data_IF_182499528766
#
_entry.id   IF_182499528766
#
_cell.length_a   1.000
_cell.length_b   1.000
_cell.length_c   1.000
_cell.angle_alpha   90.00
_cell.angle_beta   90.00
_cell.angle_gamma   90.00
#
_symmetry.space_group_name_H-M   'P 1'
#
loop_
_entity.id
_entity.type
_entity.pdbx_description
1 polymer ?
#
# COMPACT_ATOMS: atom_id res chain seq x y z
N UNK A 1 -3.35 -20.59 -7.82
CA UNK A 1 -3.06 -19.72 -6.29
C UNK A 1 -1.45 -19.13 -6.52
N UNK A 2 -1.90 -18.28 -5.74
CA UNK A 2 -0.60 -17.06 -5.90
C UNK A 2 0.72 -17.21 -4.96
N UNK A 3 0.67 -18.46 -4.61
CA UNK A 3 1.60 -19.46 -3.74
C UNK A 3 3.65 -18.63 -3.97
N UNK A 4 3.69 -18.45 -4.72
CA UNK A 4 5.07 -17.25 -4.17
C UNK A 4 4.84 -16.27 -3.37
N UNK A 5 3.63 -15.77 -3.15
CA UNK A 5 3.92 -14.99 -1.97
C UNK A 5 3.88 -15.28 -0.90
N UNK A 6 3.87 -15.86 -0.70
CA UNK A 6 4.31 -16.69 0.77
C UNK A 6 5.18 -17.85 1.12
N UNK A 7 5.92 -17.85 -0.31
CA UNK A 7 6.85 -18.84 -0.42
C UNK A 7 8.22 -17.96 0.91
N UNK A 8 8.95 -19.10 1.90
CA UNK A 8 10.03 -18.41 2.34
C UNK A 8 11.39 -18.29 1.57
N UNK A 9 11.49 -18.92 0.35
CA UNK A 9 12.66 -18.31 -0.15
C UNK A 9 11.95 -17.32 -1.52
N UNK A 10 11.23 -16.66 -1.61
CA UNK A 10 10.44 -16.17 -2.18
C UNK A 10 11.57 -14.61 -2.22
N UNK A 11 11.67 -14.04 -3.18
CA UNK A 11 12.37 -12.26 -3.38
C UNK A 11 12.38 -11.92 -2.26
N UNK A 12 10.73 -10.86 -2.09
CA UNK A 12 10.98 -10.46 -0.71
C UNK A 12 11.12 -11.13 1.03
N UNK A 13 10.93 -12.40 0.97
CA UNK A 13 11.41 -12.72 2.22
C UNK A 13 12.94 -13.04 2.46
N UNK A 14 13.65 -13.37 1.23
CA UNK A 14 15.21 -13.18 1.05
C UNK A 14 15.94 -12.37 1.20
N UNK A 15 15.10 -10.79 0.54
CA UNK A 15 15.30 -9.45 0.58
C UNK A 15 15.27 -9.16 1.87
N UNK A 16 14.31 -8.90 2.98
CA UNK A 16 14.17 -8.77 4.26
C UNK A 16 15.41 -9.21 4.93
N UNK A 17 15.45 -11.06 4.80
CA UNK A 17 16.76 -11.46 5.93
C UNK A 17 18.32 -10.27 5.31
N UNK A 18 18.00 -10.57 3.99
CA UNK A 18 19.17 -10.02 3.91
C UNK A 18 19.79 -8.61 4.15
N UNK A 19 18.53 -7.66 4.10
CA UNK A 19 18.35 -5.98 5.16
C UNK A 19 18.82 -6.38 6.06
N UNK A 20 18.07 -7.05 6.94
CA UNK A 20 18.12 -7.00 8.08
C UNK A 20 19.38 -7.72 9.22
N UNK A 21 19.84 -8.82 8.13
CA UNK A 21 21.19 -8.75 8.54
C UNK A 21 22.47 -7.88 8.66
N UNK A 22 22.76 -6.89 7.21
CA UNK A 22 23.49 -6.22 6.79
C UNK A 22 23.00 -4.95 7.39
N UNK A 23 21.98 -4.55 8.09
CA UNK A 23 21.71 -3.11 8.26
C UNK A 23 20.07 -3.05 9.58
N UNK A 24 20.59 -3.46 10.76
CA UNK A 24 20.02 -4.18 11.43
C UNK A 24 18.99 -3.05 12.10
N UNK A 25 19.26 -1.89 11.97
CA UNK A 25 18.34 -0.62 12.32
C UNK A 25 17.73 0.23 11.02
N UNK A 26 17.53 -0.94 9.77
CA UNK A 26 17.02 -0.37 8.79
C UNK A 26 15.68 -0.62 9.16
N UNK A 27 14.69 0.23 9.16
CA UNK A 27 13.09 0.33 9.10
C UNK A 27 12.76 -0.37 7.96
N UNK A 28 12.61 -1.95 7.61
CA UNK A 28 11.87 -2.75 6.42
C UNK A 28 10.80 -3.29 6.30
N UNK A 29 9.85 -2.05 5.15
CA UNK A 29 8.67 -2.54 5.00
C UNK A 29 8.61 -2.86 3.88
N UNK A 30 7.19 -4.28 4.03
CA UNK A 30 6.66 -5.39 3.01
C UNK A 30 5.39 -4.94 2.24
N UNK A 31 5.42 -4.32 1.08
CA UNK A 31 4.23 -4.84 0.38
C UNK A 31 3.44 -6.10 0.78
N UNK A 32 1.75 -6.10 1.08
CA UNK A 32 0.87 -7.53 1.25
C UNK A 32 -0.33 -7.19 -0.14
N UNK A 33 0.24 -7.79 -1.07
CA UNK A 33 -0.93 -7.60 -1.80
C UNK A 33 -0.56 -9.14 -3.35
N UNK A 34 -1.41 -9.49 -3.39
CA UNK A 34 -1.02 -10.71 -4.75
C UNK A 34 -1.13 -10.48 -6.30
N UNK A 35 -1.41 -9.51 -6.13
CA UNK A 35 -1.17 -8.59 -8.25
C UNK A 35 0.52 -9.36 -8.78
N UNK A 36 1.26 -9.32 -8.17
CA UNK A 36 2.91 -9.65 -8.54
C UNK A 36 2.92 -11.27 -9.07
N UNK A 37 1.80 -11.81 -8.28
CA UNK A 37 1.96 -13.44 -8.02
C UNK A 37 1.03 -13.98 -8.74
N UNK A 38 -0.67 -13.03 -8.96
CA UNK A 38 -1.30 -13.93 -10.01
C UNK A 38 -0.74 -13.50 -11.31
N UNK A 39 -1.33 -14.77 -12.31
CA UNK A 39 -1.29 -14.31 -13.74
C UNK A 39 -2.58 -13.62 -14.81
N UNK A 40 -3.27 -13.32 -13.85
CA UNK A 40 -4.34 -11.85 -14.53
C UNK A 40 -4.16 -10.62 -13.49
N UNK A 41 -3.10 -10.41 -12.92
CA UNK A 41 -2.62 -8.80 -11.76
C UNK A 41 -3.91 -8.52 -11.37
N UNK A 42 -4.34 -9.42 -10.53
CA UNK A 42 -5.88 -8.66 -9.77
C UNK A 42 -5.45 -9.15 -8.55
N UNK A 43 -5.50 -7.87 -7.40
CA UNK A 43 -4.60 -8.16 -6.24
C UNK A 43 -5.47 -9.29 -5.16
N UNK A 44 -5.76 -10.27 -5.76
CA UNK A 44 -6.55 -11.07 -5.37
C UNK A 44 -7.18 -12.57 -6.05
N UNK A 45 -8.08 -13.66 -5.21
CA UNK A 45 -8.15 -14.06 -6.26
C UNK A 45 -9.16 -14.50 -7.02
N UNK A 46 -9.48 -15.30 -8.16
CA UNK A 46 -10.43 -14.55 -8.84
C UNK A 46 -11.46 -16.24 -8.75
N UNK A 47 -12.97 -15.77 -9.09
CA UNK A 47 -13.79 -16.85 -9.86
C UNK A 47 -13.87 -17.32 -11.04
N UNK A 48 -15.19 -17.99 -11.59
CA UNK A 48 -14.74 -18.78 -12.59
C UNK A 48 -15.88 -16.79 -13.71
N UNK A 49 -15.87 -16.27 -12.86
CA UNK A 49 -16.46 -14.54 -13.74
C UNK A 49 -15.59 -13.76 -13.83
N UNK A 50 -14.40 -14.36 -13.27
CA UNK A 50 -13.18 -13.08 -12.90
C UNK A 50 -13.35 -12.37 -12.08
N UNK A 51 -14.44 -12.34 -11.29
CA UNK A 51 -14.69 -11.23 -9.34
C UNK A 51 -13.44 -11.59 -8.80
N UNK A 52 -12.74 -11.05 -8.04
CA UNK A 52 -11.96 -11.10 -6.84
C UNK A 52 -12.69 -11.63 -5.80
N UNK A 53 -12.37 -12.85 -5.02
CA UNK A 53 -13.13 -13.60 -3.86
C UNK A 53 -12.36 -13.18 -3.08
N UNK A 54 -13.22 -11.73 -2.03
CA UNK A 54 -12.57 -11.51 -0.58
C UNK A 54 -12.10 -12.43 0.24
N UNK A 55 -12.87 -13.25 1.20
CA UNK A 55 -12.47 -13.97 1.72
C UNK A 55 -10.72 -15.07 1.74
N UNK A 56 -11.39 -15.53 0.72
CA UNK A 56 -10.40 -16.62 -0.05
C UNK A 56 -8.89 -15.68 -0.20
N UNK A 57 -8.86 -14.78 -0.87
CA UNK A 57 -8.21 -13.77 -1.25
C UNK A 57 -7.28 -13.55 0.05
N UNK A 58 -8.04 -12.78 1.40
CA UNK A 58 -7.71 -12.65 2.62
C UNK A 58 -6.77 -13.91 3.09
N UNK A 59 -7.45 -15.36 3.38
CA UNK A 59 -6.99 -16.04 3.59
C UNK A 59 -5.08 -16.30 3.06
N UNK A 60 -4.90 -16.12 1.82
CA UNK A 60 -3.41 -16.02 1.04
C UNK A 60 -2.74 -14.95 1.65
N UNK A 61 -3.01 -13.52 1.71
CA UNK A 61 -2.38 -12.28 2.25
C UNK A 61 -1.84 -12.79 3.56
N UNK A 62 -3.06 -13.32 4.87
CA UNK A 62 -2.35 -13.93 6.08
C UNK A 62 -1.09 -14.47 6.01
N UNK A 63 -1.06 -15.45 5.43
CA UNK A 63 0.24 -16.63 4.54
C UNK A 63 1.18 -15.30 4.65
N UNK A 64 1.02 -14.30 3.52
CA UNK A 64 2.08 -14.09 3.08
C UNK A 64 2.17 -12.35 4.06
N UNK A 65 1.53 -11.87 4.69
CA UNK A 65 1.96 -11.27 5.92
C UNK A 65 2.55 -12.17 7.12
N UNK A 66 2.66 -12.75 7.40
CA UNK A 66 3.07 -13.79 8.35
C UNK A 66 4.61 -14.11 7.81
N UNK A 67 4.87 -14.44 6.71
CA UNK A 67 5.86 -14.96 6.15
C UNK A 67 7.40 -13.47 5.96
N UNK A 68 6.42 -12.81 5.76
CA UNK A 68 7.43 -11.61 5.88
C UNK A 68 8.05 -10.99 7.20
N UNK A 69 6.99 -11.37 8.20
CA UNK A 69 7.17 -11.03 9.52
C UNK A 69 8.43 -12.20 9.97
N UNK A 70 7.85 -13.30 9.73
CA UNK A 70 9.30 -14.12 9.88
C UNK A 70 10.61 -14.17 9.19
N UNK A 71 10.26 -13.18 7.96
CA UNK A 71 11.76 -12.85 7.60
C UNK A 71 12.17 -11.26 8.33
N UNK A 72 11.24 -10.91 9.22
CA UNK A 72 12.22 -9.53 10.22
C UNK A 72 11.74 -8.34 9.39
N UNK A 73 10.42 -8.36 8.88
CA UNK A 73 9.74 -7.37 8.09
C UNK A 73 9.68 -6.77 9.49
N UNK A 74 9.60 -5.21 9.70
CA UNK A 74 9.11 -4.17 10.76
C UNK A 74 7.76 -3.98 10.39
N UNK A 75 7.21 -3.38 9.24
CA UNK A 75 6.09 -3.27 8.95
C UNK A 75 5.63 -4.19 7.79
N UNK A 76 4.19 -4.84 8.07
CA UNK A 76 3.27 -4.96 6.57
C UNK A 76 2.82 -4.25 6.16
N UNK A 77 2.49 -3.95 5.20
CA UNK A 77 1.56 -2.66 4.26
C UNK A 77 0.90 -3.25 3.35
N UNK A 78 -0.96 -4.12 3.94
CA UNK A 78 -1.73 -4.35 3.08
C UNK A 78 -1.89 -3.47 1.83
N UNK A 79 -2.01 -3.81 0.42
CA UNK A 79 -2.21 -2.53 -0.36
C UNK A 79 -3.42 -3.35 -1.00
N UNK A 80 -3.83 -4.65 -0.86
CA UNK A 80 -4.93 -5.35 -1.84
C UNK A 80 -6.30 -4.63 -1.74
N UNK A 81 -6.87 -3.95 -0.87
CA UNK A 81 -7.98 -3.24 -0.64
C UNK A 81 -9.22 -4.15 -0.42
N UNK A 82 -9.35 -5.65 0.21
CA UNK A 82 -10.17 -6.81 0.54
C UNK A 82 -10.71 -5.93 1.81
N UNK A 83 -11.86 -6.60 2.18
CA UNK A 83 -13.13 -6.32 2.93
C UNK A 83 -12.09 -6.80 4.53
N UNK A 84 -11.84 -6.45 5.69
CA UNK A 84 -11.27 -6.87 7.19
C UNK A 84 -10.16 -7.87 6.78
N UNK A 85 -8.91 -7.45 5.83
CA UNK A 85 -7.49 -7.62 5.68
C UNK A 85 -6.76 -7.50 6.50
N UNK A 86 -7.21 -6.22 7.40
CA UNK A 86 -6.15 -5.74 8.50
C UNK A 86 -6.94 -6.72 9.94
N UNK A 87 -7.71 -6.71 9.92
CA UNK A 87 -8.62 -7.10 11.37
C UNK A 87 -8.18 -8.76 11.41
N UNK A 88 -8.02 -9.40 9.79
CA UNK A 88 -7.64 -11.05 10.08
C UNK A 88 -6.05 -10.98 9.79
N UNK A 89 -4.95 -10.00 9.81
CA UNK A 89 -3.56 -9.77 9.49
C UNK A 89 -3.16 -9.29 10.96
N UNK A 90 -4.30 -9.06 11.21
CA UNK A 90 -3.23 -8.43 12.66
C UNK A 90 -3.72 -9.29 13.98
N UNK A 91 -4.76 -10.33 13.79
CA UNK A 91 -4.98 -11.50 14.82
C UNK A 91 -4.20 -12.31 13.88
N UNK A 92 -3.43 -12.26 13.63
CA UNK A 92 -2.66 -13.89 13.22
C UNK A 92 -1.13 -13.25 13.41
N UNK A 93 -1.02 -12.33 13.34
CA UNK A 93 0.11 -11.73 13.83
C UNK A 93 0.43 -11.63 15.47
N UNK A 94 -0.68 -11.50 16.24
CA UNK A 94 -0.80 -12.00 17.99
C UNK A 94 -0.85 -13.13 18.24
N UNK A 95 -1.40 -14.07 17.23
CA UNK A 95 -1.31 -15.10 17.77
C UNK A 95 -0.11 -16.35 17.63
N UNK A 96 0.49 -15.57 16.33
CA UNK A 96 2.20 -15.83 16.11
C UNK A 96 3.12 -15.80 16.93
N UNK A 97 3.16 -14.69 17.79
CA UNK A 97 3.84 -14.06 18.67
C UNK A 97 4.53 -12.66 17.85
N UNK A 98 4.02 -12.59 16.95
CA UNK A 98 4.74 -11.42 15.66
C UNK A 98 4.33 -9.56 16.53
N UNK A 99 4.06 -9.40 17.79
CA UNK A 99 3.07 -8.24 18.35
C UNK A 99 3.71 -7.03 18.04
N UNK A 100 4.94 -7.15 17.71
CA UNK A 100 5.46 -5.87 17.90
C UNK A 100 5.88 -5.42 15.70
N UNK A 101 5.39 -6.20 14.83
CA UNK A 101 5.40 -6.24 13.68
C UNK A 101 4.05 -5.17 13.65
N UNK A 102 4.27 -3.71 12.71
CA UNK A 102 3.65 -3.21 12.53
C UNK A 102 2.43 -3.37 11.40
N UNK A 103 1.53 -3.15 11.19
CA UNK A 103 0.31 -2.68 10.40
C UNK A 103 -0.09 -1.06 9.54
N UNK A 104 0.83 -1.17 8.51
CA UNK A 104 0.22 -0.02 7.78
C UNK A 104 -0.42 -0.14 6.89
N UNK A 105 -1.80 -0.14 6.87
CA UNK A 105 -2.53 -0.15 6.04
C UNK A 105 -2.84 0.46 5.05
N UNK A 106 -2.88 0.78 3.54
CA UNK A 106 -3.74 1.50 2.07
C UNK A 106 -4.72 1.38 2.47
N UNK A 107 -5.62 2.09 3.39
CA UNK A 107 -7.07 2.33 3.66
C UNK A 107 -7.59 3.11 2.72
N UNK A 108 -7.19 4.73 2.08
CA UNK A 108 -8.17 5.03 1.05
C UNK A 108 -6.93 4.55 0.04
N UNK A 109 -7.05 3.75 -0.86
CA UNK A 109 -6.16 3.24 -1.98
C UNK A 109 -7.62 3.51 -3.69
N UNK A 110 -7.18 4.72 -4.19
CA UNK A 110 -8.23 4.98 -4.99
C UNK A 110 -7.68 4.00 -6.40
N UNK A 111 -9.48 3.77 -7.24
CA UNK A 111 -8.98 3.26 -8.88
C UNK A 111 -8.18 4.54 -9.70
N UNK A 112 -7.07 4.66 -9.77
CA UNK A 112 -6.45 5.45 -10.37
C UNK A 112 -5.64 5.28 -11.43
N UNK A 113 -5.89 5.81 -12.32
CA UNK A 113 -4.76 6.32 -13.62
C UNK A 113 -3.35 6.62 -13.67
N UNK A 114 -2.78 7.22 -12.48
CA UNK A 114 -1.41 7.24 -11.95
C UNK A 114 -0.69 6.29 -11.89
N UNK A 115 -1.03 5.05 -12.04
CA UNK A 115 -0.26 3.79 -11.74
C UNK A 115 0.27 2.85 -12.64
N UNK A 116 0.20 3.51 -14.05
CA UNK A 116 0.41 3.02 -15.30
C UNK A 116 2.41 2.47 -15.27
N UNK A 117 3.19 3.73 -15.10
CA UNK A 117 4.39 3.17 -14.87
C UNK A 117 5.45 2.15 -13.65
N UNK A 118 4.12 2.10 -12.43
CA UNK A 118 4.12 1.33 -11.73
C UNK A 118 3.92 -0.38 -12.20
N UNK A 119 2.65 -0.52 -12.55
CA UNK A 119 2.24 -1.70 -13.02
C UNK A 119 2.94 -1.94 -14.88
N UNK A 120 4.10 -1.36 -15.42
CA UNK A 120 5.20 -1.09 -16.18
C UNK A 120 6.28 -1.92 -15.59
N UNK A 121 6.66 -1.05 -14.34
CA UNK A 121 8.18 -1.36 -13.61
C UNK A 121 8.04 -2.59 -13.02
N UNK A 122 6.58 -3.16 -12.26
CA UNK A 122 6.68 -4.39 -11.94
C UNK A 122 6.20 -5.88 -12.46
N UNK A 123 6.22 -5.28 -13.73
CA UNK A 123 5.97 -6.54 -14.75
C UNK A 123 3.82 -6.35 -14.62
N UNK A 124 3.21 -6.07 -14.18
CA UNK A 124 1.99 -6.73 -14.12
C UNK A 124 0.95 -5.64 -15.08
N UNK A 125 1.58 -5.17 -15.97
CA UNK A 125 0.55 -4.41 -17.08
C UNK A 125 0.30 -5.45 -18.16
N UNK A 126 1.16 -6.41 -18.50
CA UNK A 126 1.07 -6.98 -19.50
C UNK A 126 -0.31 -8.33 -18.58
N UNK A 127 -0.03 -8.76 -17.13
CA UNK A 127 -1.13 -9.71 -16.94
C UNK A 127 -2.68 -9.45 -16.46
N UNK A 128 -2.96 -7.65 -16.04
CA UNK A 128 -4.26 -6.71 -16.31
C UNK A 128 -5.09 -7.13 -17.40
N UNK A 129 -4.03 -7.17 -18.57
CA UNK A 129 -4.68 -7.42 -19.84
C UNK A 129 -5.87 -6.08 -19.93
N UNK A 130 -6.06 -4.96 -19.71
CA UNK A 130 -6.96 -4.13 -19.98
C UNK A 130 -8.09 -4.07 -18.56
N UNK A 131 -8.12 -5.20 -18.22
CA UNK A 131 -8.94 -5.15 -16.81
C UNK A 131 -8.90 -4.01 -15.86
N UNK A 132 -10.33 -3.64 -14.83
CA UNK A 132 -9.44 -2.54 -13.85
C UNK A 132 -9.68 -3.29 -12.09
N UNK A 133 -9.78 -2.62 -11.47
CA UNK A 133 -9.88 -2.44 -10.01
C UNK A 133 -10.67 -1.82 -9.16
N UNK A 134 -11.58 -1.47 -10.28
CA UNK A 134 -13.02 -0.79 -9.16
C UNK A 134 -13.73 -1.67 -8.21
N UNK A 135 -13.70 -3.05 -8.19
CA UNK A 135 -14.76 -3.68 -7.53
C UNK A 135 -14.25 -3.91 -6.26
N UNK A 136 -13.24 -2.96 -6.00
CA UNK A 136 -12.25 -3.23 -4.64
C UNK A 136 -11.56 -1.74 -4.21
N UNK A 137 -10.79 -1.10 -5.23
CA UNK A 137 -10.01 0.05 -5.22
C UNK A 137 -11.70 1.47 -5.12
N UNK A 138 -11.26 2.10 -3.94
CA UNK A 138 -11.99 2.92 -4.32
C UNK A 138 -12.46 4.03 -5.30
N UNK A 139 -13.53 4.46 -5.60
CA UNK A 139 -13.78 5.74 -6.69
C UNK A 139 -13.16 6.64 -6.22
N UNK A 140 -12.49 7.69 -7.08
CA UNK A 140 -12.27 8.61 -7.05
C UNK A 140 -12.99 9.71 -6.67
N UNK A 141 -14.07 9.89 -7.05
CA UNK A 141 -15.13 10.91 -6.53
C UNK A 141 -15.35 11.05 -5.01
N UNK A 142 -14.94 9.73 -4.58
CA UNK A 142 -15.61 9.50 -3.00
C UNK A 142 -14.63 9.93 -2.00
N UNK A 143 -14.91 10.95 -1.01
CA UNK A 143 -13.98 11.19 -0.14
C UNK A 143 -14.91 10.86 1.34
N UNK A 144 -15.78 10.68 1.43
CA UNK A 144 -16.56 10.15 2.68
C UNK A 144 -16.25 8.78 2.48
N UNK A 145 -16.27 7.98 2.26
CA UNK A 145 -16.32 6.39 1.87
C UNK A 145 -14.74 6.53 2.18
N UNK A 146 -13.58 6.96 1.84
CA UNK A 146 -12.21 6.90 2.28
C UNK A 146 -12.03 7.10 3.65
N UNK A 147 -12.96 7.77 4.64
CA UNK A 147 -12.86 8.36 5.53
C UNK A 147 -13.41 7.00 5.97
N UNK A 148 -14.36 6.36 5.85
CA UNK A 148 -15.47 5.46 6.47
C UNK A 148 -14.04 4.04 6.53
N UNK A 149 -13.44 3.31 5.40
CA UNK A 149 -12.17 2.76 4.89
C UNK A 149 -11.16 2.97 5.97
N UNK A 150 -10.73 4.51 6.30
CA UNK A 150 -9.46 4.31 7.20
C UNK A 150 -10.33 4.52 9.24
N UNK A 151 -11.65 4.68 8.92
CA UNK A 151 -12.09 4.06 10.38
C UNK A 151 -11.84 2.92 10.61
N UNK A 152 -12.66 1.48 9.70
CA UNK A 152 -12.32 0.32 10.03
C UNK A 152 -11.17 -0.24 9.54
N UNK A 153 -10.23 0.01 9.33
CA UNK A 153 -8.95 -0.55 9.03
C UNK A 153 -8.34 0.04 10.88
N UNK A 154 -8.84 1.23 10.95
CA UNK A 154 -8.07 1.81 12.81
C UNK A 154 -8.85 0.66 13.37
N UNK A 155 -10.23 0.32 13.54
CA UNK A 155 -11.00 -0.72 14.61
C UNK A 155 -10.42 -1.64 14.14
N UNK A 156 -9.85 -2.17 13.17
CA UNK A 156 -9.34 -3.51 12.77
C UNK A 156 -7.57 -3.61 13.76
N UNK A 157 -7.24 -2.90 13.90
CA UNK A 157 -6.09 -2.85 14.55
C UNK A 157 -4.70 -2.24 13.47
N UNK A 158 -5.36 -1.25 12.62
CA UNK A 158 -3.89 -0.80 11.81
C UNK A 158 -2.80 0.08 12.75
N UNK A 159 -1.69 0.07 12.75
CA UNK A 159 -1.00 0.88 13.63
C UNK A 159 -0.86 2.68 12.94
N UNK A 160 -0.65 2.70 11.39
CA UNK A 160 -0.84 3.42 10.49
C UNK A 160 -1.41 3.25 9.46
N UNK A 161 -1.85 4.39 8.67
CA UNK A 161 -2.89 4.62 7.47
C UNK A 161 -2.17 5.05 6.44
N UNK A 162 -2.89 5.05 5.13
CA UNK A 162 -2.26 5.82 3.90
C UNK A 162 -3.51 6.34 2.86
N UNK A 163 -2.89 7.16 2.34
CA UNK A 163 -3.47 7.77 1.01
C UNK A 163 -2.55 7.12 -0.08
N UNK A 164 -3.81 6.66 -1.27
CA UNK A 164 -2.83 6.33 -2.49
C UNK A 164 -3.73 6.87 -3.34
N UNK A 165 -3.34 7.74 -4.28
CA UNK A 165 -2.67 8.09 -4.77
C UNK A 165 -2.07 9.07 -3.84
N UNK A 166 -1.21 10.13 -3.88
CA UNK A 166 -0.87 11.05 -2.71
C UNK A 166 -0.91 12.40 -3.21
N UNK A 167 -0.43 13.45 -4.00
CA UNK A 167 -0.40 14.56 -5.10
C UNK A 167 -2.26 14.93 -5.16
N UNK A 168 -3.27 13.94 -6.02
CA UNK A 168 -4.26 14.14 -6.23
C UNK A 168 -5.22 13.80 -5.11
N UNK A 169 -4.72 13.38 -4.17
CA UNK A 169 -5.50 13.33 -2.78
C UNK A 169 -5.23 14.26 -1.55
N UNK A 170 -4.67 14.90 -1.71
CA UNK A 170 -4.14 16.20 -0.33
C UNK A 170 -5.53 16.25 0.32
N UNK A 171 -6.35 16.51 0.01
CA UNK A 171 -7.59 16.84 0.40
C UNK A 171 -7.82 15.58 1.90
N UNK A 172 -7.94 14.56 0.96
CA UNK A 172 -8.12 13.09 1.89
C UNK A 172 -6.56 13.45 3.00
N UNK A 173 -6.06 13.13 2.37
CA UNK A 173 -5.01 13.39 3.88
C UNK A 173 -5.02 14.36 4.63
N UNK A 174 -5.42 15.45 4.67
CA UNK A 174 -5.63 16.54 5.54
C UNK A 174 -7.13 15.74 6.01
N UNK A 175 -8.27 15.68 5.35
CA UNK A 175 -9.44 14.98 5.80
C UNK A 175 -8.99 13.84 7.32
N UNK A 176 -8.69 12.65 6.91
CA UNK A 176 -7.75 11.70 7.30
C UNK A 176 -6.86 12.30 9.00
N UNK A 177 -6.16 12.69 8.54
CA UNK A 177 -5.36 13.47 9.32
C UNK A 177 -6.30 14.56 10.28
N UNK A 178 -6.70 15.44 10.23
CA UNK A 178 -7.93 16.05 10.77
C UNK A 178 -8.54 15.49 11.56
N UNK A 179 -9.29 14.23 11.14
CA UNK A 179 -10.95 13.22 11.47
C UNK A 179 -10.00 12.49 12.66
N UNK A 180 -9.18 11.98 12.56
CA UNK A 180 -8.77 10.62 13.08
C UNK A 180 -7.39 11.05 14.19
N UNK A 181 -6.46 11.87 13.88
CA UNK A 181 -5.07 12.37 14.67
C UNK A 181 -3.75 11.72 14.29
N UNK A 182 -3.96 10.50 13.69
CA UNK A 182 -3.38 9.13 13.90
C UNK A 182 -2.24 9.25 12.77
N UNK A 183 -1.19 8.40 12.79
CA UNK A 183 0.38 8.14 11.84
C UNK A 183 -0.38 8.38 10.66
N UNK A 184 -0.43 9.10 9.74
CA UNK A 184 -1.10 9.19 8.11
C UNK A 184 0.32 9.37 7.46
N UNK A 185 0.22 8.49 6.31
CA UNK A 185 1.04 8.25 5.39
C UNK A 185 0.27 8.86 3.65
N UNK A 186 0.79 9.04 3.10
CA UNK A 186 0.84 9.42 1.45
C UNK A 186 1.85 9.05 0.68
N UNK A 187 1.20 7.59 -0.70
CA UNK A 187 1.95 7.73 -1.28
C UNK A 187 2.06 8.25 -2.58
N UNK A 188 3.53 8.87 -3.01
CA UNK A 188 3.79 9.23 -3.96
C UNK A 188 4.15 9.07 -5.32
N UNK A 189 2.95 8.08 -6.29
CA UNK A 189 2.83 7.33 -6.67
C UNK A 189 3.77 7.51 -8.29
N UNK A 190 3.78 6.70 -9.36
CA UNK A 190 4.63 6.19 -10.16
C UNK A 190 4.26 7.32 -10.86
N UNK A 191 3.54 7.50 -11.45
CA UNK A 191 2.26 8.81 -12.40
C UNK A 191 2.66 10.04 -11.84
N UNK A 192 2.79 10.25 -10.83
CA UNK A 192 3.00 11.50 -10.27
C UNK A 192 4.61 11.77 -9.98
N UNK A 193 5.35 10.67 -10.16
CA UNK A 193 6.79 10.82 -10.40
C UNK A 193 7.15 11.10 -11.76
N UNK A 194 6.53 9.69 -13.13
CA UNK A 194 6.45 10.21 -14.18
C UNK A 194 6.42 11.97 -14.48
N UNK A 195 4.95 12.11 -14.15
CA UNK A 195 4.88 13.50 -14.73
C UNK A 195 5.93 14.53 -14.25
N UNK A 196 6.65 15.06 -12.89
CA UNK A 196 7.33 15.57 -12.27
C UNK A 196 8.59 15.51 -13.21
N UNK A 197 9.18 14.04 -13.42
CA UNK A 197 10.08 14.16 -14.20
C UNK A 197 10.52 14.49 -15.60
N UNK A 198 9.37 14.31 -16.42
CA UNK A 198 9.24 14.91 -17.72
C UNK A 198 9.28 16.03 -17.86
N UNK A 199 8.25 17.12 -16.59
CA UNK A 199 8.40 18.23 -16.83
C UNK A 199 9.92 18.56 -16.39
N UNK A 200 10.43 18.53 -15.60
CA UNK A 200 11.58 18.68 -15.04
C UNK A 200 12.97 18.09 -16.65
N UNK A 201 12.59 17.43 -16.67
CA UNK A 201 13.59 16.99 -18.27
C UNK A 201 13.36 18.25 -19.29
N UNK A 202 12.03 18.10 -19.78
CA UNK A 202 11.71 18.99 -20.88
C UNK A 202 11.68 20.77 -20.38
N UNK A 203 12.08 20.67 -19.31
CA UNK A 203 12.77 22.22 -19.34
C UNK A 203 11.79 22.80 -18.03
N UNK A 204 10.68 22.15 -18.25
CA UNK A 204 9.16 23.04 -17.70
C UNK A 204 8.99 23.75 -16.15
N UNK A 205 10.07 22.57 -15.55
CA UNK A 205 9.63 22.80 -14.14
C UNK A 205 11.20 22.93 -13.60
N UNK A 206 12.08 23.71 -12.62
CA UNK A 206 13.03 22.94 -11.76
C UNK A 206 12.95 22.39 -10.58
N UNK A 207 13.57 21.12 -10.62
CA UNK A 207 14.24 20.17 -9.97
C UNK A 207 14.00 20.78 -8.65
N UNK A 208 14.90 21.40 -7.93
CA UNK A 208 15.33 21.58 -6.42
C UNK A 208 13.47 22.32 -6.10
N UNK A 209 13.04 22.78 -7.10
CA UNK A 209 11.67 23.88 -6.28
C UNK A 209 10.39 22.82 -6.22
N UNK A 210 10.64 21.72 -7.17
CA UNK A 210 9.57 20.99 -7.55
C UNK A 210 9.64 19.69 -6.65
N UNK A 211 10.50 19.04 -6.68
CA UNK A 211 11.05 18.05 -5.47
C UNK A 211 10.73 18.04 -4.81
N UNK A 212 10.99 19.32 -3.61
CA UNK A 212 10.97 19.62 -2.50
C UNK A 212 9.57 20.05 -2.07
N UNK A 213 8.70 20.58 -2.86
CA UNK A 213 7.05 21.21 -2.71
C UNK A 213 6.27 20.19 -2.17
N UNK A 214 6.30 18.93 -3.07
CA UNK A 214 5.47 18.06 -2.34
C UNK A 214 5.48 17.34 -1.15
N UNK A 215 6.61 17.29 -0.76
CA UNK A 215 7.18 17.03 0.44
C UNK A 215 6.37 18.28 1.51
N UNK A 216 6.51 19.28 1.41
CA UNK A 216 5.97 20.72 2.08
C UNK A 216 4.38 20.50 2.00
N UNK A 217 3.80 20.03 0.86
CA UNK A 217 2.37 20.09 0.82
C UNK A 217 1.78 18.77 1.43
N UNK A 218 2.88 17.77 1.96
CA UNK A 218 2.44 16.42 2.88
C UNK A 218 2.51 16.87 3.80
N UNK A 219 3.58 18.02 4.27
CA UNK A 219 3.62 17.99 5.81
C UNK A 219 2.62 19.05 6.26
N UNK A 220 1.85 18.56 6.95
CA UNK A 220 0.79 19.23 8.02
C UNK A 220 1.34 19.53 9.00
N UNK A 221 2.22 21.04 9.30
CA UNK A 221 2.92 20.91 10.49
C UNK A 221 2.04 22.37 11.16
N UNK A 222 1.63 21.58 12.03
CA UNK A 222 1.54 22.43 13.27
C UNK A 222 2.94 22.48 14.09
N UNK A 223 3.43 24.16 13.68
CA UNK A 223 4.73 24.48 14.18
C UNK A 223 4.29 24.64 15.67
N UNK A 224 4.25 23.40 16.31
CA UNK A 224 4.80 23.83 18.24
C UNK A 224 6.31 24.34 18.31
N UNK A 225 6.65 25.29 18.15
CA UNK A 225 7.52 25.52 18.45
C UNK A 225 7.69 25.83 19.88
N UNK A 226 9.31 24.75 20.05
CA UNK A 226 9.74 24.69 21.59
C UNK A 226 11.25 24.82 20.76
#
# INVERSE_FOLDING_TARGET
MAEEAYNPNGLVQRAVRALKAAYPELGVLTDVALDPYTIHGQDGIIDEEGYVLNDITTDVLVKQALSHAEAGADIVAPSDMMDGRIGRIRQALEEKGFINTQIMAYSAKYASNYYGPFRDAVGSSSNLKGGDKKTYQLDPANGDEGLQEVALDLQEGADMVMVKPGMPYLDMVYRVKTHFGVPTFAYQVSGEYAMHMAAIQNGWLKEKNVLWNPFFALSVRERMAF
#
